data_IF_316762997704
#
_entry.id   IF_316762997704
#
_cell.length_a   1.000
_cell.length_b   1.000
_cell.length_c   1.000
_cell.angle_alpha   90.00
_cell.angle_beta   90.00
_cell.angle_gamma   90.00
#
_symmetry.space_group_name_H-M   'P 1'
#
loop_
_entity.id
_entity.type
_entity.pdbx_description
1 polymer ?
#
# COMPACT_ATOMS: atom_id res chain seq x y z
N UNK A 1 18.11 19.48 11.50
CA UNK A 1 17.00 18.45 11.20
C UNK A 1 18.33 17.17 11.27
N UNK A 2 17.91 16.43 12.49
CA UNK A 2 18.64 15.55 12.92
C UNK A 2 18.25 14.85 11.66
N UNK A 3 19.17 13.48 11.57
CA UNK A 3 19.17 12.62 10.06
C UNK A 3 17.80 11.66 10.82
N UNK A 4 17.17 11.91 9.91
CA UNK A 4 15.96 10.27 10.21
C UNK A 4 16.07 9.29 10.61
N UNK A 5 16.16 8.85 11.79
CA UNK A 5 16.86 7.58 12.48
C UNK A 5 15.90 6.33 11.13
N UNK A 6 16.65 5.65 10.39
CA UNK A 6 16.46 5.14 9.46
C UNK A 6 15.81 3.66 10.33
N UNK A 7 14.93 3.42 10.35
CA UNK A 7 13.77 1.78 10.48
C UNK A 7 14.43 0.87 9.38
N UNK A 8 15.49 -0.25 9.07
CA UNK A 8 15.81 -1.21 8.44
C UNK A 8 15.10 -1.62 8.00
N UNK A 9 14.12 -2.36 9.23
CA UNK A 9 13.07 -3.31 8.55
C UNK A 9 11.72 -3.07 7.97
N UNK A 10 11.43 -1.77 8.06
CA UNK A 10 10.77 -0.60 7.35
C UNK A 10 10.72 -0.68 6.21
N UNK A 11 11.86 -0.75 5.65
CA UNK A 11 12.82 -0.60 4.34
C UNK A 11 12.32 -1.79 3.87
N UNK A 12 13.17 -2.71 4.23
CA UNK A 12 13.03 -4.12 4.12
C UNK A 12 11.44 -4.66 3.38
N UNK A 13 10.57 -4.45 4.54
CA UNK A 13 9.48 -5.00 4.08
C UNK A 13 8.87 -4.20 2.76
N UNK A 14 9.05 -2.72 2.84
CA UNK A 14 8.84 -2.02 1.80
C UNK A 14 9.25 -2.56 0.65
N UNK A 15 10.61 -3.01 0.27
CA UNK A 15 11.58 -3.65 -0.75
C UNK A 15 11.13 -4.83 -1.11
N UNK A 16 10.38 -5.57 -0.19
CA UNK A 16 9.80 -6.81 -0.33
C UNK A 16 8.55 -7.00 -0.99
N UNK A 17 7.47 -5.97 -0.34
CA UNK A 17 6.19 -5.36 -0.98
C UNK A 17 5.87 -5.40 -2.19
N UNK A 18 7.04 -4.60 -2.62
CA UNK A 18 6.79 -3.84 -3.65
C UNK A 18 7.26 -4.73 -5.05
N UNK A 19 8.00 -5.66 -4.80
CA UNK A 19 8.71 -6.94 -5.80
C UNK A 19 7.36 -7.48 -5.64
N UNK A 20 6.56 -7.62 -4.72
CA UNK A 20 5.85 -8.77 -5.16
C UNK A 20 4.24 -8.14 -5.93
N UNK A 21 4.32 -6.71 -5.27
CA UNK A 21 2.74 -6.32 -6.23
C UNK A 21 3.44 -5.98 -7.90
N UNK A 22 4.84 -5.91 -7.84
CA UNK A 22 5.31 -5.72 -9.44
C UNK A 22 4.93 -7.26 -10.16
N UNK A 23 5.38 -8.23 -9.16
CA UNK A 23 5.31 -9.85 -9.52
C UNK A 23 3.40 -10.01 -10.03
N UNK A 24 2.53 -9.28 -9.01
CA UNK A 24 1.34 -9.72 -9.02
C UNK A 24 1.14 -8.66 -10.30
N UNK A 25 1.17 -7.90 -10.83
CA UNK A 25 1.03 -7.26 -11.62
C UNK A 25 1.02 -7.28 -13.29
N UNK A 26 2.28 -8.36 -13.07
CA UNK A 26 2.96 -8.92 -14.61
C UNK A 26 2.39 -10.50 -14.43
N UNK A 27 1.85 -10.89 -13.68
CA UNK A 27 1.22 -11.84 -13.55
C UNK A 27 -0.62 -12.05 -13.73
N UNK A 28 -0.66 -9.92 -13.67
CA UNK A 28 -2.77 -10.04 -14.10
C UNK A 28 -2.44 -9.16 -15.51
N UNK A 29 -1.29 -8.77 -15.83
CA UNK A 29 -1.48 -7.84 -17.08
C UNK A 29 -0.84 -8.48 -18.28
N UNK A 30 -1.32 -8.35 -19.67
CA UNK A 30 -0.94 -8.77 -20.61
C UNK A 30 -0.73 -9.82 -20.96
N UNK A 31 -0.24 -10.06 -22.32
CA UNK A 31 -0.67 -11.34 -23.37
C UNK A 31 1.30 -11.89 -22.69
N UNK A 32 1.76 -10.98 -22.08
CA UNK A 32 3.08 -11.78 -21.64
C UNK A 32 2.62 -13.25 -20.70
N UNK A 33 1.73 -12.29 -19.65
CA UNK A 33 1.31 -13.31 -18.50
C UNK A 33 0.28 -14.59 -19.18
N UNK A 34 -0.10 -14.26 -20.01
CA UNK A 34 -1.04 -15.53 -20.72
C UNK A 34 -0.32 -16.93 -21.48
N UNK A 35 1.33 -16.42 -21.91
CA UNK A 35 2.15 -17.18 -22.32
C UNK A 35 2.65 -17.98 -21.63
N UNK A 36 3.13 -17.59 -20.32
CA UNK A 36 3.88 -17.74 -18.76
C UNK A 36 3.02 -18.91 -18.20
N UNK A 37 1.73 -18.45 -18.26
CA UNK A 37 0.63 -18.77 -17.44
C UNK A 37 0.53 -20.47 -17.83
N UNK A 38 0.44 -20.95 -19.56
CA UNK A 38 0.74 -22.00 -19.49
C UNK A 38 1.37 -22.61 -19.75
N UNK A 39 3.15 -22.15 -19.37
CA UNK A 39 3.76 -23.08 -18.45
C UNK A 39 3.75 -23.15 -17.63
N UNK A 40 3.27 -22.57 -16.65
CA UNK A 40 3.88 -22.44 -14.77
C UNK A 40 2.57 -21.77 -13.91
N UNK A 41 1.29 -22.44 -14.28
CA UNK A 41 0.27 -22.03 -14.08
C UNK A 41 -0.09 -21.69 -12.39
N UNK A 42 0.32 -23.12 -11.27
CA UNK A 42 0.36 -22.50 -10.43
C UNK A 42 1.27 -21.10 -9.61
N UNK A 43 2.01 -20.96 -10.21
CA UNK A 43 2.67 -20.35 -10.21
C UNK A 43 2.37 -18.62 -10.60
N UNK A 44 1.75 -18.47 -11.58
CA UNK A 44 0.99 -17.31 -11.71
C UNK A 44 -0.21 -17.21 -11.27
N UNK A 45 -1.09 -18.32 -10.89
CA UNK A 45 -2.29 -18.41 -10.24
C UNK A 45 -2.39 -17.77 -9.10
N UNK A 46 -0.85 -18.05 -7.71
CA UNK A 46 -0.75 -18.02 -6.66
C UNK A 46 -0.44 -16.17 -6.70
N UNK A 47 0.44 -15.98 -7.88
CA UNK A 47 0.98 -14.21 -7.95
C UNK A 47 -0.23 -13.58 -8.28
N UNK A 48 -1.00 -13.92 -9.29
CA UNK A 48 -2.40 -12.96 -9.11
C UNK A 48 -3.28 -13.08 -7.97
N UNK A 49 -3.45 -14.00 -7.01
CA UNK A 49 -4.22 -14.15 -5.91
C UNK A 49 -3.77 -13.69 -4.57
N UNK A 50 -2.56 -14.25 -4.62
CA UNK A 50 -2.41 -13.59 -3.43
C UNK A 50 -0.84 -12.45 -3.14
N UNK A 51 -0.33 -12.38 -4.71
CA UNK A 51 0.42 -11.50 -4.84
C UNK A 51 0.03 -9.49 -4.18
N UNK A 52 -1.20 -9.53 -4.62
CA UNK A 52 -2.23 -8.10 -3.99
C UNK A 52 -2.38 -8.45 -2.51
N UNK A 53 -2.06 -8.99 -1.77
CA UNK A 53 -1.97 -8.64 -0.21
C UNK A 53 -0.66 -8.05 0.23
N UNK A 54 0.43 -8.24 -0.61
CA UNK A 54 1.19 -7.20 -0.32
C UNK A 54 0.95 -5.41 -0.02
N UNK A 55 -0.15 -5.27 -0.40
CA UNK A 55 -0.68 -3.92 -0.15
C UNK A 55 -0.97 -3.87 1.69
N UNK A 56 -0.93 -4.61 2.77
CA UNK A 56 -1.31 -4.92 3.87
C UNK A 56 -0.18 -4.48 4.27
N UNK A 57 1.04 -5.19 3.84
CA UNK A 57 2.02 -4.44 4.32
C UNK A 57 2.43 -2.96 4.50
N UNK A 58 2.22 -2.32 3.30
CA UNK A 58 2.16 -1.29 2.75
C UNK A 58 1.37 -0.15 3.95
N UNK A 59 -0.63 -0.83 4.08
CA UNK A 59 -1.47 0.12 5.08
C UNK A 59 -1.00 0.12 6.35
N UNK A 60 -0.53 -1.06 6.78
CA UNK A 60 0.32 -1.51 7.99
C UNK A 60 1.43 -0.68 8.39
N UNK A 61 2.51 -0.07 7.13
CA UNK A 61 3.40 0.36 7.67
C UNK A 61 3.32 1.84 7.13
N UNK A 62 2.18 2.16 6.78
CA UNK A 62 1.68 3.48 6.47
C UNK A 62 1.27 4.24 7.82
N UNK A 63 0.24 3.28 8.60
CA UNK A 63 0.06 3.64 9.70
C UNK A 63 1.17 3.71 11.14
N UNK A 64 2.51 2.71 11.02
CA UNK A 64 3.48 2.39 11.74
C UNK A 64 3.95 3.69 11.63
N UNK A 65 4.49 4.27 11.00
CA UNK A 65 5.09 5.66 10.25
C UNK A 65 4.48 7.17 10.60
N UNK A 66 3.00 6.89 10.92
CA UNK A 66 2.34 7.88 10.59
C UNK A 66 2.47 8.00 12.41
N UNK A 67 1.82 6.86 13.23
CA UNK A 67 2.03 6.87 14.65
C UNK A 67 3.82 7.49 15.03
N UNK A 68 4.95 7.34 14.30
CA UNK A 68 5.83 7.59 14.63
C UNK A 68 6.20 8.51 14.05
N UNK A 69 5.76 9.54 13.40
CA UNK A 69 6.29 10.79 12.92
C UNK A 69 4.80 12.06 13.45
N UNK A 70 3.56 11.83 13.64
CA UNK A 70 2.75 12.02 14.43
C UNK A 70 2.98 12.28 15.98
N UNK A 71 2.61 11.03 16.22
CA UNK A 71 2.41 10.77 17.91
C UNK A 71 3.55 9.65 18.32
N UNK A 72 4.94 10.10 18.26
CA UNK A 72 5.67 9.08 19.06
C UNK A 72 5.57 8.29 20.09
N UNK A 73 5.48 9.48 21.24
CA UNK A 73 5.01 9.40 22.57
C UNK A 73 3.69 9.07 23.03
N UNK A 74 3.04 8.85 21.87
CA UNK A 74 1.39 8.97 21.95
C UNK A 74 0.58 9.81 22.46
N UNK A 75 1.17 11.26 22.26
CA UNK A 75 0.34 12.39 22.62
C UNK A 75 0.72 13.52 21.81
N UNK A 76 -0.18 13.43 20.50
CA UNK A 76 -0.32 14.44 19.65
C UNK A 76 -1.33 15.79 20.27
N UNK A 77 -1.41 16.99 19.16
CA UNK A 77 -2.06 17.79 19.37
C UNK A 77 -1.51 19.23 18.18
N UNK A 78 -1.78 19.18 16.81
CA UNK A 78 -1.87 19.87 15.72
C UNK A 78 -2.24 21.09 15.86
N UNK A 79 -2.08 21.87 15.86
CA UNK A 79 -2.20 23.45 15.64
C UNK A 79 -2.53 23.47 14.32
N UNK A 80 -2.19 23.40 12.93
CA UNK A 80 -2.79 23.58 11.96
C UNK A 80 -2.25 22.19 10.94
N UNK A 81 -3.65 21.47 11.28
CA UNK A 81 -3.51 20.12 10.69
C UNK A 81 -4.26 20.37 8.84
N UNK A 82 -4.76 20.97 8.46
CA UNK A 82 -4.59 21.07 7.18
C UNK A 82 -3.35 21.52 6.34
N UNK A 83 -2.72 22.21 6.93
CA UNK A 83 -1.35 22.20 6.86
C UNK A 83 -0.42 20.70 6.37
N UNK A 84 -0.60 19.92 7.38
CA UNK A 84 -0.30 18.43 7.55
C UNK A 84 -0.74 17.61 6.57
N UNK A 85 -1.76 17.75 6.10
CA UNK A 85 -2.63 17.24 5.56
C UNK A 85 -1.94 17.52 3.92
N UNK A 86 -1.89 19.22 3.52
CA UNK A 86 -1.92 19.30 2.07
C UNK A 86 -0.28 19.34 2.04
N UNK A 87 0.69 18.91 2.91
CA UNK A 87 1.88 18.78 2.86
C UNK A 87 1.99 17.20 2.11
N UNK A 88 1.06 16.33 3.06
CA UNK A 88 1.08 14.74 2.28
C UNK A 88 0.65 14.59 0.74
N UNK A 89 -0.54 15.63 0.89
CA UNK A 89 -1.03 15.99 -0.70
C UNK A 89 0.05 16.09 -1.67
N UNK A 90 0.58 17.06 -1.33
CA UNK A 90 1.49 17.54 -2.22
C UNK A 90 2.52 16.18 -2.57
N UNK A 91 3.05 15.68 -1.61
CA UNK A 91 4.25 14.62 -1.47
C UNK A 91 3.54 13.90 -2.50
N UNK A 92 2.42 13.14 -2.44
CA UNK A 92 2.19 12.30 -3.33
C UNK A 92 1.43 12.52 -4.73
N UNK A 93 0.61 13.81 -4.81
CA UNK A 93 0.23 14.15 -6.00
C UNK A 93 1.12 14.36 -7.31
N UNK A 94 2.18 14.78 -6.77
CA UNK A 94 3.29 15.18 -7.54
C UNK A 94 3.79 14.36 -8.58
N UNK A 95 4.81 13.51 -7.48
CA UNK A 95 5.05 12.34 -8.54
C UNK A 95 4.04 11.15 -9.54
N UNK A 96 2.45 11.46 -8.36
CA UNK A 96 1.39 10.62 -9.23
C UNK A 96 1.16 11.27 -10.63
N UNK A 97 0.84 12.47 -10.87
CA UNK A 97 0.67 13.32 -11.70
C UNK A 97 1.56 13.00 -12.82
N UNK A 98 3.11 13.17 -12.70
CA UNK A 98 4.15 12.69 -13.40
C UNK A 98 4.05 11.12 -14.01
N UNK A 99 3.19 10.15 -13.13
CA UNK A 99 3.28 8.99 -13.14
C UNK A 99 2.29 8.62 -14.60
N UNK A 100 1.14 9.06 -13.93
CA UNK A 100 0.06 9.22 -14.82
C UNK A 100 -0.04 9.94 -16.10
N UNK A 101 0.63 10.96 -16.68
CA UNK A 101 1.39 11.60 -17.53
C UNK A 101 2.06 10.69 -18.54
N UNK A 102 3.18 9.97 -18.13
CA UNK A 102 3.93 8.90 -18.22
C UNK A 102 2.91 7.78 -18.95
N UNK A 103 1.47 7.42 -17.93
CA UNK A 103 1.01 6.01 -18.23
C UNK A 103 0.14 6.37 -19.64
N UNK A 104 -0.44 8.05 -19.80
CA UNK A 104 -1.26 8.70 -20.33
C UNK A 104 -0.37 7.84 -22.16
N UNK A 105 0.78 8.78 -21.93
CA UNK A 105 1.57 8.92 -23.21
C UNK A 105 2.18 7.36 -23.75
N UNK A 106 2.32 6.30 -22.93
CA UNK A 106 2.61 4.86 -23.01
C UNK A 106 1.34 4.24 -23.46
N UNK A 107 0.71 4.92 -23.01
CA UNK A 107 -0.93 4.06 -23.00
C UNK A 107 -1.29 4.08 -24.46
N UNK A 108 -1.36 5.85 -25.02
CA UNK A 108 -1.20 6.32 -26.77
C UNK A 108 -0.25 6.20 -26.98
N UNK A 109 0.94 5.82 -27.09
CA UNK A 109 1.81 4.74 -28.00
C UNK A 109 1.56 3.56 -28.23
N UNK A 110 1.35 2.34 -27.75
CA UNK A 110 0.84 1.33 -27.27
C UNK A 110 -0.24 1.26 -28.13
N UNK A 111 -1.19 1.80 -27.76
CA UNK A 111 -2.74 1.25 -28.05
C UNK A 111 -3.01 0.59 -29.87
N UNK A 112 -2.01 1.51 -30.70
CA UNK A 112 -2.43 0.72 -32.32
C UNK A 112 -1.89 -0.26 -32.44
N UNK A 113 -1.11 -1.13 -31.79
CA UNK A 113 0.18 -2.57 -31.71
C UNK A 113 -0.50 -3.40 -30.89
N UNK A 114 -1.19 -2.71 -29.26
CA UNK A 114 -1.91 -3.86 -28.64
C UNK A 114 -3.28 -3.64 -28.33
N UNK A 115 -3.94 -4.10 -28.69
CA UNK A 115 -5.41 -4.40 -28.52
C UNK A 115 -6.35 -4.85 -27.48
N UNK A 116 -5.62 -4.79 -26.21
CA UNK A 116 -5.50 -5.46 -25.20
C UNK A 116 -6.56 -4.56 -24.17
N UNK A 117 -7.20 -5.58 -23.23
CA UNK A 117 -8.02 -4.84 -21.96
C UNK A 117 -7.23 -3.95 -21.05
N UNK A 118 -6.14 -4.14 -20.80
CA UNK A 118 -5.16 -3.64 -19.87
C UNK A 118 -4.53 -2.62 -20.29
N UNK A 119 -4.60 -2.20 -21.74
CA UNK A 119 -4.05 -0.65 -22.53
C UNK A 119 -4.93 0.10 -22.10
N UNK A 120 -5.17 1.12 -20.73
CA UNK A 120 -5.76 2.23 -20.75
C UNK A 120 -6.13 3.15 -22.00
N UNK A 121 -7.84 3.35 -22.32
CA UNK A 121 -8.05 4.64 -23.30
C UNK A 121 -7.74 5.61 -23.17
N UNK A 122 -8.11 7.05 -24.22
CA UNK A 122 -7.91 7.83 -24.28
C UNK A 122 -8.54 8.87 -22.75
N UNK A 123 -8.19 9.33 -21.45
CA UNK A 123 -8.47 9.82 -20.29
C UNK A 123 -9.85 11.01 -21.21
N UNK A 124 -10.71 11.20 -20.43
CA UNK A 124 -11.07 12.30 -20.27
C UNK A 124 -10.83 13.45 -19.21
N UNK A 125 -11.04 14.71 -19.65
CA UNK A 125 -10.66 15.83 -18.78
C UNK A 125 -10.97 15.41 -17.47
N UNK A 126 -12.29 15.26 -16.78
CA UNK A 126 -12.59 15.05 -16.36
C UNK A 126 -12.50 13.83 -14.51
N UNK A 127 -12.13 12.84 -15.60
CA UNK A 127 -11.15 11.82 -15.33
C UNK A 127 -9.60 11.84 -14.39
N UNK A 128 -8.95 12.99 -15.56
CA UNK A 128 -7.57 13.49 -14.98
C UNK A 128 -7.70 14.90 -13.70
N UNK A 129 -8.69 14.93 -13.57
CA UNK A 129 -9.04 15.87 -12.87
C UNK A 129 -9.39 15.04 -11.37
N UNK A 130 -10.30 14.14 -11.50
CA UNK A 130 -10.71 13.34 -10.50
C UNK A 130 -9.02 12.44 -10.29
N UNK A 131 -8.44 12.01 -10.95
CA UNK A 131 -7.06 11.64 -10.30
C UNK A 131 -5.90 12.67 -9.50
N UNK A 132 -6.24 13.62 -10.20
CA UNK A 132 -5.32 14.84 -9.54
C UNK A 132 -5.92 15.36 -8.51
N UNK A 133 -7.16 14.77 -8.15
CA UNK A 133 -7.56 15.04 -6.47
C UNK A 133 -7.81 14.31 -5.63
N UNK A 134 -7.15 12.64 -6.09
CA UNK A 134 -7.37 11.34 -5.71
C UNK A 134 -8.93 10.85 -5.61
N UNK A 135 -9.59 11.17 -5.91
CA UNK A 135 -11.35 11.32 -6.42
C UNK A 135 -11.99 10.05 -7.11
N UNK A 136 -10.98 9.47 -8.21
CA UNK A 136 -11.07 8.45 -9.07
C UNK A 136 -12.18 7.37 -8.77
N UNK A 137 -11.93 6.86 -7.27
CA UNK A 137 -12.72 5.38 -7.15
C UNK A 137 -14.37 5.89 -6.44
N UNK A 138 -14.42 7.71 -5.99
CA UNK A 138 -15.15 7.55 -5.41
C UNK A 138 -16.27 8.36 -6.14
N UNK A 139 -15.50 8.64 -7.55
CA UNK A 139 -16.49 9.56 -8.96
C UNK A 139 -16.79 8.21 -9.41
N UNK A 140 -16.44 6.99 -9.22
CA UNK A 140 -16.77 5.94 -10.43
C UNK A 140 -16.15 6.06 -11.91
N UNK A 141 -14.49 6.71 -11.50
CA UNK A 141 -13.77 6.65 -12.23
C UNK A 141 -12.71 5.72 -12.23
N UNK A 142 -12.41 5.14 -13.90
CA UNK A 142 -11.61 3.89 -14.01
C UNK A 142 -10.28 4.23 -13.82
N UNK A 143 -9.11 3.45 -12.85
CA UNK A 143 -7.92 3.56 -12.62
C UNK A 143 -6.65 3.61 -14.04
N UNK A 144 -5.97 5.43 -14.48
CA UNK A 144 -5.76 5.13 -14.88
C UNK A 144 -4.06 3.93 -15.47
N UNK A 145 -3.70 4.05 -14.11
CA UNK A 145 -2.31 3.39 -13.71
C UNK A 145 -3.08 2.39 -12.25
N UNK A 146 -1.73 1.05 -12.49
CA UNK A 146 -1.92 0.28 -11.14
C UNK A 146 -1.14 1.27 -10.32
N UNK A 147 -1.91 1.15 -8.84
CA UNK A 147 -1.37 1.72 -7.45
C UNK A 147 -2.03 2.70 -7.45
N UNK A 148 -2.70 3.67 -8.14
CA UNK A 148 -3.32 5.32 -7.88
C UNK A 148 -4.28 4.77 -6.71
N UNK A 149 -4.94 3.73 -7.01
CA UNK A 149 -6.08 3.30 -6.12
C UNK A 149 -5.24 3.66 -4.62
N UNK A 150 -4.41 2.96 -4.18
CA UNK A 150 -3.55 2.81 -2.82
C UNK A 150 -2.94 4.40 -2.89
N UNK A 151 -2.76 5.01 -3.62
CA UNK A 151 -2.22 6.38 -2.94
C UNK A 151 -3.38 7.31 -2.46
N UNK A 152 -4.43 7.11 -3.19
CA UNK A 152 -6.15 7.60 -2.26
C UNK A 152 -6.19 7.11 -0.95
N UNK A 153 -6.15 5.90 -0.53
CA UNK A 153 -6.19 5.14 0.74
C UNK A 153 -5.78 5.77 1.46
N UNK A 154 -3.83 5.88 1.10
CA UNK A 154 -3.16 6.05 1.62
C UNK A 154 -3.07 7.54 2.26
N UNK A 155 -3.81 8.43 1.09
CA UNK A 155 -3.84 9.99 1.58
C UNK A 155 -5.21 10.18 2.63
N UNK A 156 -6.35 9.19 2.44
CA UNK A 156 -7.58 9.42 3.40
C UNK A 156 -7.25 8.93 4.85
N UNK A 157 -6.48 7.83 4.65
CA UNK A 157 -5.96 7.25 5.93
C UNK A 157 -5.05 8.21 6.64
N UNK A 158 -4.15 8.70 6.11
CA UNK A 158 -3.36 9.93 6.96
C UNK A 158 -4.39 11.08 7.42
N UNK A 159 -4.83 11.32 7.09
CA UNK A 159 -6.31 12.39 6.53
C UNK A 159 -6.89 11.95 8.03
N UNK A 160 -7.66 11.06 8.31
CA UNK A 160 -8.10 10.48 9.20
C UNK A 160 -7.58 10.89 10.42
N UNK A 161 -6.81 9.60 10.18
CA UNK A 161 -5.48 9.91 11.46
C UNK A 161 -4.85 11.41 12.16
N UNK A 162 -4.58 12.80 11.37
CA UNK A 162 -4.42 13.81 11.33
C UNK A 162 -5.59 14.40 12.50
N UNK A 163 -6.35 14.29 11.46
CA UNK A 163 -8.49 14.24 12.67
C UNK A 163 -8.32 14.01 13.89
N UNK A 164 -8.50 12.65 13.94
CA UNK A 164 -8.45 12.26 15.16
C UNK A 164 -7.43 12.62 16.34
N UNK A 165 -6.01 12.23 15.71
CA UNK A 165 -5.05 13.31 16.93
C UNK A 165 -5.16 14.61 17.04
N UNK A 166 -5.90 15.46 16.00
CA UNK A 166 -5.62 17.08 16.42
C UNK A 166 -7.51 17.00 17.46
N UNK A 167 -8.54 16.06 17.00
CA UNK A 167 -9.56 16.38 17.44
C UNK A 167 -9.46 16.13 19.04
N UNK A 168 -9.18 14.93 18.97
CA UNK A 168 -8.76 13.79 20.48
C UNK A 168 -7.37 14.33 21.10
N UNK A 169 -7.29 14.87 22.36
CA UNK A 169 -6.05 15.31 23.10
C UNK A 169 -5.74 14.34 24.05
N UNK A 170 -4.28 14.14 23.83
CA UNK A 170 -3.60 13.19 24.83
C UNK A 170 -3.71 11.98 24.48
N UNK A 171 -3.78 11.07 25.41
CA UNK A 171 -4.18 9.36 25.40
C UNK A 171 -5.57 9.21 25.02
N UNK A 172 -7.01 9.85 24.82
CA UNK A 172 -7.73 9.23 24.91
C UNK A 172 -7.86 9.53 23.04
N UNK A 173 -6.61 10.21 22.21
CA UNK A 173 -6.93 9.45 20.94
C UNK A 173 -6.95 7.80 20.65
N UNK A 174 -5.86 7.38 21.18
CA UNK A 174 -5.47 5.88 20.73
C UNK A 174 -6.90 4.74 21.54
N UNK A 175 -7.52 5.33 22.32
CA UNK A 175 -8.72 4.77 22.32
C UNK A 175 -9.68 4.71 21.16
N UNK A 176 -9.65 6.25 20.53
CA UNK A 176 -10.88 6.69 19.07
C UNK A 176 -10.24 5.84 18.02
N UNK A 177 -9.06 5.05 18.06
CA UNK A 177 -7.87 4.54 17.19
C UNK A 177 -8.16 3.32 16.89
N UNK A 178 -8.33 2.78 18.59
CA UNK A 178 -9.02 1.38 18.85
C UNK A 178 -10.28 1.38 18.37
N UNK A 179 -11.35 1.90 18.81
CA UNK A 179 -12.53 1.79 18.29
C UNK A 179 -13.05 1.84 16.85
N UNK A 180 -12.14 2.63 15.69
CA UNK A 180 -12.17 3.00 14.63
C UNK A 180 -11.57 2.06 13.92
N UNK A 181 -10.67 1.33 14.81
CA UNK A 181 -9.84 0.08 13.91
C UNK A 181 -10.93 -1.33 14.14
N UNK A 182 -11.68 -1.32 15.67
CA UNK A 182 -12.82 -2.13 15.74
C UNK A 182 -13.77 -2.17 14.58
N UNK A 183 -14.29 -0.63 14.50
CA UNK A 183 -15.47 -0.49 13.25
C UNK A 183 -15.20 -0.85 12.20
N UNK A 184 -13.72 -0.40 11.51
CA UNK A 184 -13.28 -1.11 10.24
C UNK A 184 -13.40 -2.61 10.57
N UNK A 185 -12.53 -3.11 11.20
CA UNK A 185 -12.43 -4.42 10.96
C UNK A 185 -13.22 -5.75 11.45
N UNK A 186 -14.27 -5.43 12.04
CA UNK A 186 -15.55 -5.60 12.18
C UNK A 186 -16.79 -5.56 11.51
N UNK A 187 -17.09 -4.35 11.14
CA UNK A 187 -18.07 -3.40 10.14
C UNK A 187 -17.10 -3.06 8.53
N UNK A 188 -17.11 -2.42 8.28
CA UNK A 188 -16.27 -1.49 7.07
C UNK A 188 -16.01 -2.41 6.25
N UNK A 189 -15.29 -3.22 6.69
CA UNK A 189 -14.11 -4.05 6.14
C UNK A 189 -14.97 -5.14 5.72
N UNK A 190 -16.00 -5.63 5.93
CA UNK A 190 -17.14 -6.70 5.42
C UNK A 190 -17.76 -5.84 4.49
N UNK A 191 -17.80 -5.10 4.08
CA UNK A 191 -18.67 -4.38 2.98
C UNK A 191 -18.06 -3.82 2.21
N UNK A 192 -17.80 -4.42 1.18
CA UNK A 192 -17.16 -4.52 -0.54
C UNK A 192 -17.34 -3.22 -0.56
N UNK A 193 -18.64 -2.33 -1.14
CA UNK A 193 -19.08 -0.77 -1.37
C UNK A 193 -18.13 0.12 -0.94
N UNK A 194 -17.30 -0.23 0.53
CA UNK A 194 -16.95 0.83 1.25
C UNK A 194 -14.77 0.79 0.95
N UNK A 195 -14.50 -0.49 -0.25
CA UNK A 195 -13.51 -0.94 -0.31
C UNK A 195 -12.74 0.63 -1.35
N UNK A 196 -13.26 1.61 -1.72
CA UNK A 196 -13.06 2.44 -2.32
C UNK A 196 -12.36 4.33 -1.23
N UNK A 197 -12.86 3.56 0.10
CA UNK A 197 -12.54 4.58 1.22
C UNK A 197 -11.66 3.78 2.92
N UNK A 198 -11.03 4.84 2.82
CA UNK A 198 -10.01 4.86 3.92
C UNK A 198 -10.75 4.17 5.00
N UNK A 199 -11.98 4.03 5.65
CA UNK A 199 -13.14 3.40 6.52
C UNK A 199 -12.51 2.07 6.43
N UNK A 200 -12.56 1.68 5.04
CA UNK A 200 -12.52 0.01 4.52
C UNK A 200 -10.93 -0.25 5.44
N UNK A 201 -10.03 0.21 5.29
CA UNK A 201 -8.88 0.15 5.41
C UNK A 201 -8.26 0.40 6.67
N UNK A 202 -8.92 1.18 7.55
CA UNK A 202 -8.36 2.15 8.99
C UNK A 202 -7.67 0.65 9.69
N UNK A 203 -8.80 -0.18 10.15
CA UNK A 203 -7.99 -1.16 10.19
C UNK A 203 -6.19 -1.85 10.41
N UNK A 204 -6.52 -2.02 9.08
CA UNK A 204 -4.59 -2.36 8.59
C UNK A 204 -4.10 -1.45 8.96
N UNK A 205 -4.13 -0.11 9.01
CA UNK A 205 -3.66 1.25 8.77
C UNK A 205 -3.41 1.56 10.55
N UNK A 206 -4.20 1.44 11.37
CA UNK A 206 -4.55 1.07 13.26
C UNK A 206 -3.52 -0.27 13.51
N UNK A 207 -4.09 -1.03 13.07
CA UNK A 207 -2.74 -1.70 13.55
C UNK A 207 -1.23 -2.03 13.60
N UNK A 208 -1.03 -0.98 12.58
CA UNK A 208 0.51 -0.30 12.39
C UNK A 208 1.06 0.44 13.29
N UNK A 209 -0.24 1.38 13.27
CA UNK A 209 -0.11 2.63 14.99
C UNK A 209 -0.10 1.94 16.27
N UNK A 210 -1.09 0.38 16.79
CA UNK A 210 -0.57 0.23 17.51
C UNK A 210 0.59 -0.64 18.01
N UNK A 211 1.31 -1.14 16.64
CA UNK A 211 2.49 -1.84 16.61
C UNK A 211 3.67 -0.70 16.94
N UNK A 212 3.58 0.33 16.47
CA UNK A 212 4.09 1.24 16.83
C UNK A 212 4.24 1.90 18.51
N UNK A 213 3.05 1.79 18.86
CA UNK A 213 2.74 2.13 20.42
C UNK A 213 3.52 1.00 21.19
N UNK A 214 3.26 -0.24 20.84
CA UNK A 214 3.34 -1.11 21.59
C UNK A 214 4.93 -1.20 21.25
N UNK A 215 5.35 -1.03 20.46
CA UNK A 215 7.25 -0.76 20.89
C UNK A 215 7.74 -0.28 21.35
N UNK A 216 7.53 1.09 21.67
CA UNK A 216 7.84 1.71 23.26
C UNK A 216 7.40 2.00 24.22
N UNK A 217 6.28 1.24 24.29
CA UNK A 217 5.35 1.12 25.37
C UNK A 217 6.27 -0.09 26.52
N UNK A 218 6.18 0.32 28.24
CA UNK A 218 6.83 -1.04 28.65
C UNK A 218 5.54 -1.67 29.29
N UNK A 219 4.52 -1.70 28.47
CA UNK A 219 2.96 -2.75 28.63
C UNK A 219 2.48 -3.00 27.58
N UNK A 220 3.77 -3.22 27.23
CA UNK A 220 3.65 -3.69 25.25
C UNK A 220 2.53 -4.90 25.30
N UNK A 221 2.75 -6.03 26.13
CA UNK A 221 1.89 -7.20 26.09
C UNK A 221 0.69 -6.59 26.18
N UNK A 222 -0.12 -5.60 26.34
CA UNK A 222 -1.29 -5.47 26.62
C UNK A 222 -1.89 -5.00 24.86
N UNK A 223 -0.77 -4.20 24.43
CA UNK A 223 -0.72 -3.76 22.62
C UNK A 223 -1.17 -4.76 22.03
N UNK A 224 0.16 -5.88 22.18
CA UNK A 224 0.24 -7.30 21.67
C UNK A 224 -1.31 -7.89 21.83
N UNK A 225 -1.78 -7.84 22.72
CA UNK A 225 -2.96 -8.47 22.99
C UNK A 225 -4.30 -7.67 22.53
N UNK A 226 -4.27 -6.43 22.48
CA UNK A 226 -5.18 -5.66 21.41
C UNK A 226 -5.21 -6.19 19.63
N UNK A 227 -4.22 -5.84 19.40
CA UNK A 227 -3.52 -5.91 18.05
C UNK A 227 -4.43 -8.06 17.83
N UNK A 228 -3.85 -8.92 18.55
CA UNK A 228 -3.59 -10.29 18.37
C UNK A 228 -5.45 -10.28 18.81
N UNK A 229 -5.77 -9.65 19.97
CA UNK A 229 -7.42 -9.97 19.81
C UNK A 229 -8.49 -9.49 19.22
N UNK A 230 -7.80 -8.29 18.75
CA UNK A 230 -8.90 -7.54 17.76
C UNK A 230 -8.68 -8.29 15.98
N UNK A 231 -7.11 -8.88 15.78
CA UNK A 231 -7.12 -9.77 14.91
C UNK A 231 -8.12 -11.05 14.46
N UNK A 232 -7.85 -11.91 15.47
CA UNK A 232 -8.51 -13.40 16.25
C UNK A 232 -10.11 -12.73 15.98
N UNK A 233 -11.13 -12.16 16.74
CA UNK A 233 -11.71 -11.82 16.99
C UNK A 233 -12.60 -11.67 15.05
N UNK A 234 -11.84 -10.87 14.79
CA UNK A 234 -12.44 -10.27 13.23
C UNK A 234 -12.21 -11.45 12.60
N UNK A 235 -11.14 -12.36 12.17
CA UNK A 235 -10.63 -13.50 11.17
C UNK A 235 -11.71 -14.49 11.51
N UNK A 236 -12.26 -14.98 12.99
CA UNK A 236 -13.00 -15.72 13.68
C UNK A 236 -14.62 -15.61 12.91
N UNK A 237 -14.79 -14.03 13.36
CA UNK A 237 -15.86 -13.80 12.16
C UNK A 237 -16.10 -13.61 10.79
N UNK A 238 -15.42 -13.46 10.71
CA UNK A 238 -15.32 -13.59 8.44
C UNK A 238 -13.53 -14.13 8.17
N UNK A 239 -13.53 -14.98 7.60
CA UNK A 239 -11.67 -15.22 7.31
C UNK A 239 -11.76 -14.35 6.35
N UNK A 240 -10.52 -13.77 6.36
CA UNK A 240 -10.01 -12.65 5.74
C UNK A 240 -8.41 -12.49 5.16
N UNK A 241 -7.78 -13.46 4.37
CA UNK A 241 -6.44 -13.75 4.08
C UNK A 241 -5.38 -12.61 4.23
N UNK A 242 -5.85 -11.21 3.92
CA UNK A 242 -5.84 -9.66 3.74
C UNK A 242 -5.66 -9.70 5.32
N UNK A 243 -6.97 -9.73 5.91
CA UNK A 243 -6.36 -9.27 7.39
C UNK A 243 -5.24 -9.81 8.10
N UNK A 244 -5.33 -11.69 8.09
CA UNK A 244 -4.21 -12.10 8.76
C UNK A 244 -2.71 -11.82 8.38
N UNK A 245 -2.28 -11.45 6.96
CA UNK A 245 -1.07 -10.59 6.63
C UNK A 245 -0.96 -9.01 7.46
N UNK A 246 -2.06 -8.31 7.68
CA UNK A 246 -1.95 -7.38 8.59
C UNK A 246 -1.92 -7.58 9.61
N UNK A 247 -1.96 -8.16 10.53
CA UNK A 247 -1.83 -8.55 11.72
C UNK A 247 -0.53 -9.21 11.69
N UNK A 248 -0.57 -10.07 10.91
CA UNK A 248 1.20 -10.64 11.12
C UNK A 248 2.51 -9.80 11.15
N UNK A 249 2.72 -8.65 9.84
CA UNK A 249 3.42 -7.41 9.64
C UNK A 249 3.01 -6.81 11.05
N UNK A 250 2.16 -6.41 11.53
CA UNK A 250 2.00 -5.56 13.10
C UNK A 250 2.86 -6.26 13.80
N UNK A 251 2.52 -7.71 14.40
CA UNK A 251 3.53 -8.41 15.09
C UNK A 251 4.62 -8.59 14.70
N UNK A 252 5.46 -8.42 13.37
CA UNK A 252 6.60 -8.64 12.97
C UNK A 252 6.89 -7.50 13.31
N UNK A 253 6.39 -6.09 13.02
CA UNK A 253 7.03 -4.99 13.85
C UNK A 253 7.24 -4.63 14.84
N UNK A 254 6.40 -5.40 16.23
CA UNK A 254 6.64 -4.97 17.36
C UNK A 254 7.78 -6.01 17.59
N UNK A 255 8.32 -7.14 17.08
CA UNK A 255 9.10 -7.80 17.34
C UNK A 255 10.78 -7.33 16.55
N UNK A 256 10.93 -6.65 15.64
CA UNK A 256 12.25 -6.69 14.73
C UNK A 256 12.26 -5.05 15.39
N UNK A 257 11.24 -4.29 16.33
CA UNK A 257 12.02 -3.47 17.12
C UNK A 257 12.45 -3.27 18.33
N UNK A 258 12.26 -4.08 18.99
CA UNK A 258 12.73 -4.55 20.13
C UNK A 258 13.34 -6.06 20.41
N UNK A 259 13.69 -6.79 19.37
CA UNK A 259 14.57 -7.26 18.78
C UNK A 259 16.05 -7.09 18.46
N UNK A 260 17.13 -6.86 19.18
CA UNK A 260 18.55 -6.30 18.40
C UNK A 260 19.42 -7.27 17.65
N UNK A 261 18.54 -8.81 17.40
CA UNK A 261 19.16 -9.55 16.12
C UNK A 261 18.63 -9.37 14.85
N UNK A 262 17.10 -9.20 14.51
CA UNK A 262 16.78 -8.11 13.16
C UNK A 262 17.22 -7.32 12.88
N UNK A 263 18.50 -6.38 13.51
CA UNK A 263 19.04 -5.15 13.46
C UNK A 263 20.01 -5.19 11.77
N UNK A 264 20.69 -6.79 12.79
CA UNK A 264 22.04 -7.12 11.34
C UNK A 264 21.78 -7.60 10.53
N UNK A 265 20.02 -8.47 10.15
CA UNK A 265 20.17 -8.54 8.84
C UNK A 265 19.44 -8.02 7.69
N UNK A 266 18.51 -6.98 7.87
CA UNK A 266 18.08 -6.19 7.68
C UNK A 266 18.50 -4.75 7.17
N UNK A 267 20.34 -4.80 7.75
CA UNK A 267 20.85 -3.37 6.91
C UNK A 267 21.61 -3.74 5.48
N UNK A 268 21.58 -4.94 5.24
CA UNK A 268 21.63 -5.32 3.37
C UNK A 268 21.83 -4.32 2.90
N UNK A 269 22.46 -3.61 2.21
CA UNK A 269 22.26 -2.45 1.18
C UNK A 269 21.47 -2.28 0.10
N UNK A 270 21.08 -3.90 -0.30
CA UNK A 270 20.86 -3.90 -1.74
C UNK A 270 19.15 -3.52 -1.13
N UNK A 271 18.91 -4.08 0.05
CA UNK A 271 17.25 -4.44 0.36
C UNK A 271 17.12 -2.34 0.75
N UNK A 272 18.00 -1.93 1.41
CA UNK A 272 17.74 -0.44 1.86
C UNK A 272 17.12 0.25 0.22
N UNK A 273 18.08 -0.40 -0.18
CA UNK A 273 17.86 0.73 -1.72
C UNK A 273 16.86 0.46 -2.61
N UNK A 274 16.22 -1.23 -2.10
CA UNK A 274 14.44 -1.71 -2.99
C UNK A 274 13.83 -0.66 -1.81
N UNK A 275 13.73 -0.35 -0.55
CA UNK A 275 12.82 -0.19 0.14
C UNK A 275 12.95 1.68 0.06
N UNK A 276 13.84 2.26 -0.66
CA UNK A 276 13.97 3.64 -1.04
C UNK A 276 13.41 3.93 -2.09
N UNK A 277 13.73 3.36 -3.53
CA UNK A 277 12.98 2.75 -4.69
C UNK A 277 11.49 2.56 -4.83
N UNK A 278 10.93 2.13 -3.73
CA UNK A 278 9.64 1.40 -3.69
C UNK A 278 8.65 2.04 -4.04
N UNK A 279 8.44 3.72 -3.47
CA UNK A 279 7.29 4.05 -4.14
C UNK A 279 7.26 5.00 -5.39
N UNK A 280 8.99 4.57 -5.86
CA UNK A 280 8.93 5.24 -7.58
C UNK A 280 8.50 4.17 -8.52
N UNK A 281 9.20 2.83 -7.90
CA UNK A 281 8.53 1.78 -8.61
C UNK A 281 7.26 1.34 -8.52
N UNK A 282 6.51 1.41 -7.67
CA UNK A 282 4.98 1.69 -7.55
C UNK A 282 4.28 2.18 -7.97
N UNK A 283 4.86 3.89 -8.65
CA UNK A 283 4.02 4.60 -9.06
C UNK A 283 4.76 4.34 -10.61
N UNK A 284 5.50 3.65 -11.11
CA UNK A 284 6.12 3.86 -12.65
C UNK A 284 5.68 2.44 -13.31
N UNK A 285 5.99 0.98 -12.13
CA UNK A 285 5.62 -0.19 -13.05
C UNK A 285 4.71 -0.11 -13.63
N UNK A 286 3.20 0.17 -13.80
CA UNK A 286 2.36 -0.14 -14.83
C UNK A 286 2.53 0.17 -16.33
N UNK A 287 3.40 1.40 -16.26
CA UNK A 287 3.58 1.86 -17.82
C UNK A 287 4.57 0.97 -18.43
N UNK A 288 5.39 0.77 -17.46
CA UNK A 288 6.82 0.11 -18.13
C UNK A 288 6.11 -1.51 -18.37
N UNK A 289 5.71 -2.03 -17.36
CA UNK A 289 5.01 -3.48 -17.88
C UNK A 289 4.15 -3.47 -18.88
N UNK A 290 3.19 -2.25 -19.38
CA UNK A 290 2.75 -1.80 -20.80
C UNK A 290 4.05 -1.65 -21.86
N UNK A 291 4.74 -0.91 -21.72
CA UNK A 291 5.65 -0.62 -22.70
C UNK A 291 5.87 -2.63 -23.28
N UNK A 292 6.83 -3.39 -21.95
CA UNK A 292 7.57 -4.21 -21.91
C UNK A 292 6.82 -5.50 -22.73
N UNK A 293 5.00 -5.42 -22.43
CA UNK A 293 4.04 -6.49 -23.18
C UNK A 293 3.74 -6.01 -24.22
N UNK A 294 4.05 -4.86 -24.43
CA UNK A 294 3.58 -4.36 -26.08
C UNK A 294 4.85 -4.75 -27.00
N UNK A 295 6.43 -4.40 -26.69
CA UNK A 295 7.57 -4.91 -27.28
C UNK A 295 7.50 -6.24 -27.44
N UNK A 296 7.50 -6.91 -26.26
CA UNK A 296 7.39 -8.30 -26.24
C UNK A 296 6.40 -9.41 -27.35
N UNK A 297 5.13 -8.82 -27.16
CA UNK A 297 4.16 -9.53 -27.84
C UNK A 297 4.71 -8.88 -29.38
N UNK A 298 5.13 -8.46 -29.53
CA UNK A 298 5.09 -8.17 -31.09
C UNK A 298 6.52 -8.80 -31.41
N UNK A 299 7.50 -8.83 -30.44
CA UNK A 299 8.93 -9.65 -30.84
C UNK A 299 8.73 -11.20 -30.84
N UNK A 300 8.33 -11.37 -29.95
CA UNK A 300 8.29 -12.73 -29.18
C UNK A 300 6.50 -13.23 -28.81
N UNK A 301 6.11 -13.47 -29.87
CA UNK A 301 4.37 -13.34 -29.19
C UNK A 301 4.38 -14.86 -28.59
N UNK A 302 5.15 -15.95 -28.55
CA UNK A 302 4.76 -17.13 -28.10
C UNK A 302 5.96 -17.92 -27.76
N UNK A 303 6.98 -17.33 -27.36
CA UNK A 303 8.41 -17.57 -27.35
C UNK A 303 8.44 -17.89 -25.52
N UNK A 304 8.09 -18.99 -25.00
CA UNK A 304 8.45 -19.01 -23.42
C UNK A 304 9.33 -18.50 -23.17
N UNK A 305 10.79 -18.67 -23.37
CA UNK A 305 11.88 -17.73 -22.62
C UNK A 305 11.83 -16.60 -22.76
N UNK A 306 11.46 -16.03 -23.83
CA UNK A 306 11.23 -14.47 -23.92
C UNK A 306 9.93 -13.88 -22.90
N UNK A 307 9.05 -14.55 -22.79
CA UNK A 307 7.80 -14.17 -21.87
C UNK A 307 7.88 -14.50 -20.54
N UNK A 308 9.00 -14.85 -20.55
CA UNK A 308 9.76 -15.29 -18.62
C UNK A 308 10.41 -14.67 -17.98
N UNK A 309 11.24 -13.98 -19.13
CA UNK A 309 12.25 -12.55 -18.69
C UNK A 309 12.08 -11.28 -18.08
#
# INVERSE_FOLDING_TARGET
MAPAQRLPGVDALKGLGSVLIVWHHLAFYGPMSDVVHGAAPALMDWLYSYGRMAVQVFLVLGGFLAAYSLAPEGGASFRQPLRLILQRYRRLALPLVVAVLITVLVAAVVRPWLPHGSVPGSPSLWQLLAHLFLLQDLVGQDALSAGIWYVAIDFQLFAITVLILTLVRGERHRWLVLALAAASLLLFNRHSGLDTTGLYFFGAYALGMLAWWASRSERSVRWLLAIAGLGAVALLLDFRGRLLVAVGVALVLVWMQRSTWSQRWLQQTWVLRLGQMSYSVFLIHFPVCLLVNAAWTHFWPVELAANAL
#
